data_IF_663804731631
#
_entry.id   IF_663804731631
#
_cell.length_a   1.000
_cell.length_b   1.000
_cell.length_c   1.000
_cell.angle_alpha   90.00
_cell.angle_beta   90.00
_cell.angle_gamma   90.00
#
_symmetry.space_group_name_H-M   'P 1'
#
loop_
_entity.id
_entity.type
_entity.pdbx_description
1 polymer ?
#
# COMPACT_ATOMS: atom_id res chain seq x y z
N UNK A 1 15.93 -60.52 -74.70
CA UNK A 1 16.39 -61.00 -73.55
C UNK A 1 16.75 -60.12 -72.57
N UNK A 2 15.82 -60.23 -71.72
CA UNK A 2 16.35 -59.95 -69.64
C UNK A 2 15.62 -58.77 -69.48
N UNK A 3 14.88 -58.81 -68.38
CA UNK A 3 13.90 -58.49 -67.82
C UNK A 3 13.72 -57.26 -66.37
N UNK A 4 12.63 -56.45 -66.11
CA UNK A 4 12.80 -56.35 -64.54
C UNK A 4 14.11 -55.25 -63.59
N UNK A 5 13.78 -54.61 -63.36
CA UNK A 5 13.64 -54.09 -61.70
C UNK A 5 12.60 -52.85 -61.59
N UNK A 6 11.63 -52.64 -60.75
CA UNK A 6 11.13 -51.76 -59.93
C UNK A 6 12.10 -51.12 -58.87
N UNK A 7 12.22 -50.10 -58.94
CA UNK A 7 12.42 -49.04 -57.83
C UNK A 7 11.57 -47.88 -57.26
N UNK A 8 11.06 -48.14 -56.09
CA UNK A 8 10.30 -47.02 -54.91
C UNK A 8 11.16 -45.98 -54.65
N UNK A 9 10.72 -45.20 -54.89
CA UNK A 9 11.13 -43.61 -54.50
C UNK A 9 10.88 -43.66 -52.57
N UNK A 10 12.33 -42.87 -52.25
CA UNK A 10 11.85 -42.92 -50.81
C UNK A 10 11.24 -42.07 -49.94
N UNK A 11 10.45 -43.10 -48.97
CA UNK A 11 9.21 -42.35 -47.63
C UNK A 11 9.69 -41.19 -47.31
N UNK A 12 10.05 -39.91 -47.20
CA UNK A 12 10.35 -39.05 -46.41
C UNK A 12 9.46 -39.17 -45.09
N UNK A 13 9.47 -39.77 -43.75
CA UNK A 13 8.66 -39.88 -43.08
C UNK A 13 9.19 -38.47 -42.17
N UNK A 14 8.12 -37.52 -42.06
CA UNK A 14 7.04 -36.25 -41.43
C UNK A 14 7.68 -36.60 -39.95
N UNK A 15 8.61 -36.83 -39.50
CA UNK A 15 8.07 -36.91 -37.66
C UNK A 15 7.09 -35.96 -37.50
N UNK A 16 5.83 -36.11 -37.17
CA UNK A 16 4.90 -35.71 -36.34
C UNK A 16 5.37 -35.67 -35.23
N UNK A 17 5.87 -34.43 -34.73
CA UNK A 17 5.85 -34.69 -32.97
C UNK A 17 4.74 -34.43 -32.67
N UNK A 18 4.15 -35.95 -31.49
CA UNK A 18 3.06 -35.29 -30.89
C UNK A 18 2.57 -34.50 -29.88
N UNK A 19 1.69 -33.81 -30.00
CA UNK A 19 1.74 -32.53 -29.09
C UNK A 19 1.72 -32.69 -27.62
N UNK A 20 2.15 -33.78 -27.65
CA UNK A 20 2.56 -34.33 -25.81
C UNK A 20 4.20 -33.68 -25.86
N UNK A 21 4.96 -33.90 -26.74
CA UNK A 21 5.95 -33.59 -26.69
C UNK A 21 6.76 -32.26 -26.79
N UNK A 22 5.62 -31.23 -27.22
CA UNK A 22 5.42 -29.73 -27.23
C UNK A 22 5.74 -29.62 -25.71
N UNK A 23 4.86 -30.13 -24.39
CA UNK A 23 5.13 -29.90 -23.17
C UNK A 23 6.37 -30.20 -22.51
N UNK A 24 7.05 -30.88 -23.24
CA UNK A 24 8.44 -30.94 -22.62
C UNK A 24 9.41 -30.44 -22.37
N UNK A 25 9.38 -29.37 -23.36
CA UNK A 25 10.06 -28.37 -24.06
C UNK A 25 10.12 -26.78 -23.61
N UNK A 26 8.40 -26.60 -23.36
CA UNK A 26 8.38 -25.47 -23.01
C UNK A 26 8.88 -25.08 -21.69
N UNK A 27 10.11 -24.05 -21.46
CA UNK A 27 10.63 -23.22 -20.27
C UNK A 27 9.50 -23.65 -19.00
N UNK A 28 10.13 -24.11 -18.18
CA UNK A 28 9.16 -24.37 -17.04
C UNK A 28 8.37 -23.24 -16.22
N UNK A 29 7.40 -22.52 -16.54
CA UNK A 29 7.16 -21.32 -16.08
C UNK A 29 7.11 -21.40 -14.59
N UNK A 30 8.52 -20.34 -14.27
CA UNK A 30 9.15 -20.04 -13.31
C UNK A 30 8.22 -19.70 -12.21
N UNK A 31 6.87 -18.76 -12.49
CA UNK A 31 4.93 -18.62 -12.18
C UNK A 31 4.74 -20.36 -10.76
N UNK A 32 4.14 -19.71 -10.14
CA UNK A 32 3.47 -20.76 -8.99
C UNK A 32 1.90 -20.93 -9.66
N UNK A 33 1.88 -21.84 -9.79
CA UNK A 33 0.84 -22.28 -10.40
C UNK A 33 -0.65 -22.27 -8.99
N UNK A 34 -0.21 -23.23 -8.13
CA UNK A 34 -0.89 -23.34 -6.62
C UNK A 34 -0.03 -22.82 -5.57
N UNK A 35 -0.52 -22.18 -4.77
CA UNK A 35 0.30 -21.88 -3.75
C UNK A 35 -0.20 -22.90 -2.67
N UNK A 36 1.24 -23.40 -2.11
CA UNK A 36 1.42 -24.18 -0.91
C UNK A 36 1.62 -22.94 0.50
N UNK A 37 1.56 -23.56 2.15
CA UNK A 37 1.50 -22.68 3.00
C UNK A 37 2.92 -21.82 2.63
N UNK A 38 2.51 -20.52 2.75
CA UNK A 38 3.85 -19.29 2.56
C UNK A 38 3.38 -18.53 2.44
N UNK A 39 4.59 -17.49 2.18
CA UNK A 39 4.46 -15.58 1.30
C UNK A 39 4.67 -15.64 0.27
N UNK A 40 3.86 -14.97 -0.44
CA UNK A 40 3.95 -14.41 -2.03
C UNK A 40 4.18 -13.38 -2.53
N UNK A 41 4.95 -13.04 -3.34
CA UNK A 41 4.66 -11.81 -3.81
C UNK A 41 4.21 -11.92 -5.22
N UNK A 42 3.44 -11.03 -5.78
CA UNK A 42 2.81 -10.98 -7.12
C UNK A 42 2.78 -9.17 -7.54
N UNK A 43 3.32 -8.90 -8.90
CA UNK A 43 2.49 -7.64 -9.77
C UNK A 43 1.88 -7.59 -10.41
N UNK A 44 1.12 -6.79 -10.56
CA UNK A 44 -0.41 -6.83 -11.34
C UNK A 44 0.29 -5.14 -12.01
N UNK A 45 0.48 -6.07 -13.49
CA UNK A 45 0.72 -4.27 -14.60
C UNK A 45 -0.67 -4.46 -15.16
N UNK A 46 -1.23 -3.51 -14.93
CA UNK A 46 -2.56 -3.12 -15.87
C UNK A 46 -2.45 -1.78 -16.82
N UNK A 47 -3.30 -2.30 -17.23
CA UNK A 47 -4.22 -0.89 -18.49
C UNK A 47 -5.47 -0.42 -18.15
N UNK A 48 -5.63 0.20 -17.95
CA UNK A 48 -7.34 0.46 -18.24
C UNK A 48 -7.68 -0.95 -17.29
N UNK A 49 -8.82 -1.78 -18.41
CA UNK A 49 -9.27 -3.35 -17.72
C UNK A 49 -8.52 -4.43 -17.80
N UNK A 50 -7.32 -4.18 -18.37
CA UNK A 50 -6.12 -5.16 -18.77
C UNK A 50 -5.56 -5.26 -17.94
N UNK A 51 -4.78 -6.39 -17.91
CA UNK A 51 -4.39 -7.66 -16.85
C UNK A 51 -2.97 -8.08 -17.68
N UNK A 52 -1.48 -7.52 -17.69
CA UNK A 52 -0.42 -8.55 -18.07
C UNK A 52 -0.67 -9.97 -17.39
N UNK A 53 -0.01 -11.04 -18.38
CA UNK A 53 -0.68 -12.24 -17.81
C UNK A 53 0.52 -13.16 -18.37
N UNK A 54 1.09 -14.54 -18.24
CA UNK A 54 1.94 -15.62 -19.11
C UNK A 54 0.70 -15.46 -20.20
N UNK A 55 1.91 -16.04 -20.80
CA UNK A 55 0.91 -16.77 -21.62
C UNK A 55 -0.15 -17.79 -21.78
N UNK A 56 0.13 -18.34 -20.08
CA UNK A 56 -1.29 -19.48 -19.91
C UNK A 56 -1.75 -18.93 -18.90
N UNK A 57 -2.69 -17.63 -19.44
CA UNK A 57 -3.87 -17.09 -18.52
C UNK A 57 -3.04 -16.74 -16.85
N UNK A 58 -1.66 -16.88 -16.61
CA UNK A 58 -1.61 -16.83 -15.23
C UNK A 58 -0.95 -15.24 -14.38
N UNK A 59 -1.55 -14.87 -14.06
CA UNK A 59 -0.71 -13.93 -12.86
C UNK A 59 0.51 -14.36 -12.52
N UNK A 60 1.78 -13.63 -12.87
CA UNK A 60 3.34 -13.51 -12.31
C UNK A 60 2.94 -13.44 -10.77
N UNK A 61 3.72 -14.88 -10.19
CA UNK A 61 3.47 -14.77 -8.71
C UNK A 61 4.90 -15.83 -8.27
N UNK A 62 5.73 -15.06 -7.31
CA UNK A 62 7.20 -15.60 -6.95
C UNK A 62 7.14 -15.81 -5.50
N UNK A 63 7.60 -17.26 -4.92
CA UNK A 63 7.61 -17.19 -3.46
C UNK A 63 8.63 -16.46 -2.25
N UNK A 64 8.15 -16.00 -1.63
CA UNK A 64 9.08 -15.00 -1.19
C UNK A 64 9.19 -16.30 0.19
N UNK A 65 8.99 -16.78 1.20
CA UNK A 65 9.25 -17.51 2.13
C UNK A 65 8.04 -19.32 2.47
N UNK A 66 8.61 -19.56 2.38
CA UNK A 66 7.76 -20.71 3.18
C UNK A 66 7.25 -21.35 4.44
N UNK A 67 8.21 -20.54 5.36
CA UNK A 67 8.25 -20.67 6.82
C UNK A 67 7.94 -19.54 7.75
N UNK A 68 6.95 -18.22 7.25
CA UNK A 68 6.82 -17.16 7.76
C UNK A 68 5.76 -16.93 8.84
N UNK A 69 6.11 -15.99 10.18
CA UNK A 69 5.65 -16.04 11.42
C UNK A 69 4.55 -14.72 11.69
N UNK A 70 5.10 -13.67 11.10
CA UNK A 70 4.55 -12.03 11.43
C UNK A 70 4.82 -10.81 10.59
N UNK A 71 3.49 -11.06 9.75
CA UNK A 71 3.38 -10.13 8.59
C UNK A 71 3.08 -8.85 8.84
N UNK A 72 2.64 -8.11 9.76
CA UNK A 72 2.41 -6.96 9.60
C UNK A 72 3.46 -5.98 9.89
N UNK A 73 4.80 -6.25 10.66
CA UNK A 73 6.03 -5.23 10.51
C UNK A 73 6.77 -5.31 9.17
N UNK A 74 6.90 -6.68 8.93
CA UNK A 74 7.36 -6.63 7.56
C UNK A 74 6.96 -5.99 6.10
N UNK A 75 5.53 -6.47 6.52
CA UNK A 75 4.50 -5.27 5.13
C UNK A 75 4.73 -4.34 5.22
N UNK A 76 4.88 -3.28 6.63
CA UNK A 76 5.41 -1.95 6.21
C UNK A 76 6.46 -1.66 6.39
N UNK A 77 7.39 -2.57 6.32
CA UNK A 77 8.85 -2.25 5.78
C UNK A 77 9.10 -2.42 4.56
N UNK A 78 8.53 -3.72 3.77
CA UNK A 78 8.22 -3.79 2.48
C UNK A 78 7.32 -2.60 1.44
N UNK A 79 6.39 -2.47 2.03
CA UNK A 79 5.40 -1.27 1.78
C UNK A 79 6.46 0.48 1.58
N UNK A 80 7.57 0.49 2.83
CA UNK A 80 8.45 1.71 2.20
C UNK A 80 9.62 1.52 1.45
N UNK A 81 10.16 -0.67 0.61
CA UNK A 81 11.33 -0.60 0.18
C UNK A 81 9.78 -0.51 -1.14
N UNK A 82 8.76 -0.50 -1.45
CA UNK A 82 8.35 0.12 -2.77
C UNK A 82 8.59 1.32 -3.43
N UNK A 83 9.11 2.19 -2.56
CA UNK A 83 9.56 3.63 -2.73
C UNK A 83 11.17 3.57 -3.75
N UNK A 84 11.77 2.63 -3.40
CA UNK A 84 12.95 2.15 -3.64
C UNK A 84 13.73 1.27 -4.46
N UNK A 85 12.56 1.75 -5.86
CA UNK A 85 12.63 -0.10 -6.96
C UNK A 85 14.22 0.28 -7.27
N UNK A 86 15.10 1.42 -7.59
CA UNK A 86 16.11 1.46 -8.11
C UNK A 86 17.28 1.11 -7.17
N UNK A 87 16.71 1.04 -5.65
CA UNK A 87 17.45 0.66 -5.28
C UNK A 87 18.01 -0.86 -4.35
N UNK A 88 17.68 -1.30 -4.87
CA UNK A 88 17.08 -2.86 -4.58
C UNK A 88 18.45 -3.79 -4.60
N UNK A 89 19.14 -3.12 -5.47
CA UNK A 89 20.40 -4.15 -5.54
C UNK A 89 21.39 -3.86 -4.43
N UNK A 90 21.53 -2.48 -4.14
CA UNK A 90 21.98 -1.93 -3.14
C UNK A 90 21.45 -2.55 -1.98
N UNK A 91 20.09 -2.31 -1.43
CA UNK A 91 19.56 -2.72 -0.43
C UNK A 91 19.97 -4.48 -0.44
N UNK A 92 20.03 -5.36 -1.63
CA UNK A 92 20.36 -6.47 -0.90
C UNK A 92 22.10 -6.69 -0.70
N UNK A 93 22.69 -5.73 -0.82
CA UNK A 93 24.10 -5.51 -0.58
C UNK A 93 24.41 -5.18 0.93
N UNK A 94 23.76 -4.33 1.31
CA UNK A 94 23.72 -4.06 2.53
C UNK A 94 22.94 -5.34 3.70
N UNK A 95 22.93 -6.32 3.11
CA UNK A 95 21.86 -7.07 4.00
C UNK A 95 23.00 -8.57 3.87
N UNK A 96 23.80 -8.70 2.50
CA UNK A 96 24.64 -9.72 2.53
C UNK A 96 24.96 -10.83 3.58
N UNK A 97 25.41 -9.65 4.81
CA UNK A 97 26.36 -10.57 5.98
C UNK A 97 24.96 -11.42 6.60
N UNK A 98 23.72 -10.96 6.26
CA UNK A 98 22.69 -12.00 6.54
C UNK A 98 22.21 -13.04 6.22
N UNK A 99 22.74 -13.10 5.46
CA UNK A 99 22.65 -14.94 4.21
C UNK A 99 22.31 -16.02 5.30
N UNK A 100 23.63 -15.86 6.01
CA UNK A 100 23.46 -16.96 7.31
C UNK A 100 23.01 -16.44 8.61
N UNK A 101 22.23 -15.67 8.78
CA UNK A 101 21.44 -15.01 9.61
C UNK A 101 20.06 -16.26 10.33
N UNK A 102 20.38 -16.37 11.47
CA UNK A 102 19.34 -17.14 12.62
C UNK A 102 18.08 -16.11 12.72
N UNK A 103 18.46 -15.08 11.99
CA UNK A 103 16.95 -14.38 12.33
C UNK A 103 15.63 -14.29 11.68
N UNK A 104 14.65 -15.17 11.68
CA UNK A 104 13.56 -15.12 10.75
C UNK A 104 13.09 -13.95 10.08
N UNK A 105 12.82 -12.76 10.96
CA UNK A 105 12.49 -11.47 10.24
C UNK A 105 13.70 -10.70 9.30
N UNK A 106 14.74 -10.96 9.99
CA UNK A 106 16.36 -10.36 8.95
C UNK A 106 16.01 -11.41 7.38
N UNK A 107 16.15 -12.78 7.69
CA UNK A 107 15.95 -13.45 6.26
C UNK A 107 14.67 -13.66 5.41
N UNK A 108 13.22 -13.76 6.31
CA UNK A 108 12.12 -12.94 5.40
C UNK A 108 12.50 -11.74 5.11
N UNK A 109 12.86 -10.16 4.94
CA UNK A 109 13.12 -8.94 4.65
C UNK A 109 14.18 -9.56 3.67
N UNK A 110 15.26 -10.12 3.89
CA UNK A 110 16.23 -10.52 2.54
C UNK A 110 15.46 -11.59 1.30
N UNK A 111 14.78 -12.46 1.38
CA UNK A 111 13.78 -13.14 0.60
C UNK A 111 12.69 -12.20 -0.51
N UNK A 112 11.92 -11.53 0.27
CA UNK A 112 11.46 -10.25 -0.34
C UNK A 112 12.47 -9.74 -1.08
N UNK A 113 13.32 -9.17 -1.01
CA UNK A 113 14.17 -8.58 -1.60
C UNK A 113 15.09 -9.03 -3.03
N UNK A 114 14.93 -10.13 -3.05
CA UNK A 114 15.75 -11.47 -3.51
C UNK A 114 14.20 -11.75 -4.89
N UNK A 115 12.97 -11.84 -4.02
CA UNK A 115 11.44 -11.59 -4.92
C UNK A 115 11.38 -10.68 -5.99
N UNK A 116 11.91 -9.52 -5.36
CA UNK A 116 11.98 -8.07 -5.77
C UNK A 116 13.13 -8.28 -6.99
N UNK A 117 13.94 -8.71 -6.68
CA UNK A 117 15.31 -8.43 -7.76
C UNK A 117 14.87 -9.58 -9.31
N UNK A 118 14.25 -10.91 -8.27
CA UNK A 118 13.65 -11.92 -9.47
C UNK A 118 12.39 -11.25 -10.54
N UNK A 119 11.44 -10.57 -10.12
CA UNK A 119 10.47 -9.88 -10.73
C UNK A 119 11.37 -8.94 -11.55
N UNK A 120 11.98 -8.05 -10.88
CA UNK A 120 12.61 -7.04 -11.67
C UNK A 120 13.31 -7.16 -13.26
N UNK A 121 14.37 -8.32 -12.81
CA UNK A 121 15.29 -8.78 -13.93
C UNK A 121 14.86 -10.09 -14.90
N UNK A 122 14.19 -11.01 -14.12
CA UNK A 122 13.90 -12.28 -14.74
C UNK A 122 12.39 -12.68 -15.24
N UNK A 123 11.49 -11.75 -15.25
CA UNK A 123 10.45 -12.12 -15.26
C UNK A 123 9.62 -10.96 -16.12
N UNK A 124 9.46 -9.65 -15.25
CA UNK A 124 9.18 -7.95 -15.93
C UNK A 124 9.96 -7.48 -16.78
N UNK A 125 11.15 -7.45 -17.01
CA UNK A 125 12.17 -6.99 -17.58
C UNK A 125 11.95 -4.92 -17.48
N UNK A 126 11.52 -4.72 -15.92
CA UNK A 126 11.15 -3.61 -15.44
C UNK A 126 11.97 -3.28 -14.32
N UNK A 127 12.64 -1.88 -13.85
CA UNK A 127 13.01 -1.34 -12.50
C UNK A 127 11.37 -1.43 -11.11
N UNK A 128 10.88 -0.76 -12.26
CA UNK A 128 9.59 -0.13 -10.87
C UNK A 128 8.37 -1.02 -11.29
N UNK A 129 8.28 -2.06 -9.98
CA UNK A 129 7.03 -2.91 -9.93
C UNK A 129 6.05 -2.10 -9.58
N UNK A 130 5.42 -0.79 -9.27
CA UNK A 130 4.47 -0.17 -8.59
C UNK A 130 5.01 -0.16 -7.23
N UNK A 131 3.13 0.01 -6.93
CA UNK A 131 2.76 0.56 -5.24
C UNK A 131 1.91 -0.49 -4.75
N UNK A 132 2.87 -0.96 -2.93
CA UNK A 132 1.62 -2.38 -2.38
C UNK A 132 0.38 -1.80 -2.28
N UNK A 133 -0.24 -2.88 -2.05
CA UNK A 133 -1.56 -2.71 -2.15
C UNK A 133 -1.57 -2.70 -0.60
N UNK A 134 -2.45 -1.47 0.07
CA UNK A 134 -2.47 -1.55 1.75
C UNK A 134 -2.77 -2.89 2.82
N UNK A 135 -2.87 -3.74 1.82
CA UNK A 135 -3.27 -4.91 2.85
C UNK A 135 -2.63 -6.01 2.28
N UNK A 136 -1.92 -7.45 3.04
CA UNK A 136 -1.96 -8.93 2.18
C UNK A 136 -3.13 -9.25 2.20
N UNK A 137 -3.41 -10.50 1.24
CA UNK A 137 -4.15 -11.06 1.40
C UNK A 137 -4.15 -12.39 1.75
N UNK A 138 -4.44 -12.30 2.69
CA UNK A 138 -4.29 -13.62 3.78
C UNK A 138 -5.80 -14.83 3.86
N UNK A 139 -5.37 -15.96 3.17
CA UNK A 139 -6.27 -16.73 3.19
C UNK A 139 -5.78 -18.31 4.82
N UNK A 140 -7.41 -19.15 4.53
CA UNK A 140 -7.66 -19.90 5.73
C UNK A 140 -6.12 -21.08 5.83
N UNK A 141 -5.77 -21.26 4.72
CA UNK A 141 -4.44 -22.09 4.35
C UNK A 141 -2.92 -21.64 5.01
N UNK A 142 -3.36 -20.64 5.49
CA UNK A 142 -1.85 -20.03 5.97
C UNK A 142 -0.58 -19.30 4.78
N UNK A 143 -1.62 -19.03 3.60
CA UNK A 143 -1.12 -18.07 2.43
C UNK A 143 -1.31 -16.69 2.71
N UNK A 144 -0.21 -15.82 2.77
CA UNK A 144 0.09 -14.42 2.18
C UNK A 144 0.11 -14.14 1.01
N UNK A 145 -0.38 -13.23 0.68
CA UNK A 145 0.05 -12.95 -0.42
C UNK A 145 -0.06 -10.59 -0.71
N UNK A 146 1.52 -10.55 -0.99
CA UNK A 146 2.10 -9.31 -1.47
C UNK A 146 1.51 -8.99 -2.55
N UNK A 147 0.78 -8.15 -2.70
CA UNK A 147 0.00 -7.39 -3.82
C UNK A 147 1.09 -6.15 -4.67
N UNK A 148 1.64 -6.00 -5.45
CA UNK A 148 2.10 -4.89 -6.25
C UNK A 148 0.98 -4.29 -7.27
N UNK A 149 0.89 -3.45 -7.31
CA UNK A 149 -0.19 -2.40 -8.42
C UNK A 149 0.53 -1.69 -9.44
N UNK A 150 0.54 -1.45 -10.61
CA UNK A 150 1.34 -0.71 -11.67
C UNK A 150 0.26 -0.21 -12.95
N UNK A 151 0.63 0.79 -12.62
CA UNK A 151 -0.34 1.43 -14.46
C UNK A 151 0.27 1.62 -15.44
N UNK A 152 0.40 0.70 -16.33
CA UNK A 152 1.31 1.24 -17.55
C UNK A 152 0.62 1.98 -18.70
N UNK A 153 -0.36 2.72 -18.38
CA UNK A 153 -1.01 3.51 -19.16
C UNK A 153 -0.95 2.75 -20.51
N UNK A 154 -0.90 3.31 -21.77
CA UNK A 154 -0.74 2.99 -22.87
C UNK A 154 0.89 2.58 -23.67
N UNK A 155 1.70 3.07 -22.52
CA UNK A 155 3.14 2.50 -23.00
C UNK A 155 3.59 1.06 -22.50
N UNK A 156 4.34 0.62 -23.25
CA UNK A 156 5.08 -0.34 -23.05
C UNK A 156 4.49 -1.71 -22.90
N UNK A 157 5.49 -2.96 -23.56
CA UNK A 157 4.76 -4.32 -23.65
C UNK A 157 6.14 -5.03 -23.25
N UNK A 158 5.97 -6.11 -22.59
CA UNK A 158 6.38 -6.90 -21.61
C UNK A 158 6.76 -8.05 -22.56
N UNK A 159 8.08 -8.58 -22.88
CA UNK A 159 8.13 -9.66 -23.67
C UNK A 159 7.92 -10.70 -22.93
N UNK A 160 7.37 -11.76 -23.95
CA UNK A 160 7.06 -12.95 -23.19
C UNK A 160 5.50 -12.98 -22.23
N UNK A 161 5.10 -12.36 -22.08
CA UNK A 161 3.70 -11.65 -21.61
C UNK A 161 2.69 -11.23 -22.36
N UNK A 162 1.03 -11.06 -22.43
CA UNK A 162 0.22 -11.19 -23.14
C UNK A 162 -0.99 -10.26 -21.73
N UNK A 163 -1.92 -9.14 -22.49
CA UNK A 163 -2.49 -8.43 -21.95
C UNK A 163 -3.79 -8.85 -22.19
N UNK A 164 -4.57 -9.73 -21.22
CA UNK A 164 -6.01 -10.56 -21.18
C UNK A 164 -6.80 -9.52 -20.32
N UNK A 165 -7.76 -9.12 -21.12
CA UNK A 165 -9.29 -8.20 -19.94
C UNK A 165 -9.25 -9.10 -18.69
N UNK A 166 -9.38 -8.22 -17.58
CA UNK A 166 -9.65 -8.69 -16.44
C UNK A 166 -11.01 -10.07 -16.01
N UNK A 167 -11.98 -9.52 -17.04
CA UNK A 167 -13.59 -10.05 -17.03
C UNK A 167 -13.02 -11.86 -17.28
N UNK A 168 -12.11 -11.59 -18.84
CA UNK A 168 -11.77 -13.22 -18.80
C UNK A 168 -11.16 -13.77 -17.68
N UNK A 169 -10.18 -13.58 -17.07
CA UNK A 169 -9.41 -14.01 -16.02
C UNK A 169 -10.15 -14.90 -14.90
N UNK A 170 -11.07 -13.55 -14.75
CA UNK A 170 -12.05 -14.04 -13.49
C UNK A 170 -13.13 -14.72 -14.01
N UNK A 171 -13.63 -15.36 -15.31
CA UNK A 171 -14.36 -15.72 -15.57
C UNK A 171 -13.95 -17.31 -15.58
N UNK A 172 -12.38 -17.53 -16.45
CA UNK A 172 -11.98 -18.95 -16.22
C UNK A 172 -11.53 -19.64 -14.61
N UNK A 173 -11.45 -18.53 -13.86
CA UNK A 173 -11.16 -19.21 -12.13
C UNK A 173 -12.51 -19.73 -11.58
N UNK A 174 -13.48 -18.93 -11.87
CA UNK A 174 -15.04 -19.49 -11.69
C UNK A 174 -15.29 -20.90 -11.85
N UNK A 175 -14.28 -21.85 -12.68
CA UNK A 175 -14.72 -23.36 -13.17
C UNK A 175 -13.98 -23.87 -12.16
N UNK A 176 -12.75 -23.86 -11.63
CA UNK A 176 -11.71 -24.33 -10.77
C UNK A 176 -12.05 -24.64 -9.52
N UNK A 177 -12.47 -23.47 -8.70
CA UNK A 177 -12.10 -23.72 -7.02
C UNK A 177 -13.78 -23.85 -6.78
N UNK A 178 -13.51 -24.97 -5.91
CA UNK A 178 -14.66 -25.10 -4.41
C UNK A 178 -15.13 -23.71 -4.14
N UNK A 179 -16.66 -23.67 -4.15
CA UNK A 179 -16.93 -22.18 -3.36
C UNK A 179 -16.65 -22.49 -1.96
N UNK A 180 -16.14 -23.13 -0.88
CA UNK A 180 -16.57 -22.93 0.44
C UNK A 180 -15.13 -22.30 0.97
N UNK A 181 -14.11 -22.86 0.55
CA UNK A 181 -12.52 -22.11 0.94
C UNK A 181 -11.89 -21.10 -0.15
N UNK A 182 -11.76 -19.89 -0.66
CA UNK A 182 -10.79 -19.84 -1.85
C UNK A 182 -9.46 -19.40 -1.20
N UNK A 183 -8.58 -19.35 -2.16
CA UNK A 183 -7.10 -19.43 -2.05
C UNK A 183 -6.99 -17.59 -1.87
N UNK A 184 -5.70 -17.49 -1.30
CA UNK A 184 -5.50 -16.07 -1.48
C UNK A 184 -5.49 -15.68 -3.09
N UNK A 185 -5.33 -16.39 -4.03
CA UNK A 185 -5.45 -16.16 -5.63
C UNK A 185 -6.76 -16.15 -5.82
N UNK A 186 -7.37 -16.95 -5.43
CA UNK A 186 -9.06 -16.80 -5.81
C UNK A 186 -9.88 -15.46 -5.20
N UNK A 187 -8.74 -15.13 -4.13
CA UNK A 187 -9.57 -13.99 -3.38
C UNK A 187 -8.72 -12.39 -3.87
N UNK A 188 -7.75 -12.58 -4.80
CA UNK A 188 -7.13 -11.55 -5.13
C UNK A 188 -7.92 -11.34 -6.61
N UNK A 189 -7.94 -12.46 -7.52
CA UNK A 189 -8.59 -12.14 -8.79
C UNK A 189 -10.51 -12.12 -8.56
N UNK A 190 -11.29 -12.37 -7.55
CA UNK A 190 -12.27 -11.91 -7.37
C UNK A 190 -12.12 -10.71 -6.98
N UNK A 191 -11.17 -10.07 -6.15
CA UNK A 191 -11.89 -8.35 -5.90
C UNK A 191 -10.57 -7.61 -6.36
N UNK A 192 -9.96 -7.81 -7.76
CA UNK A 192 -8.64 -7.17 -8.70
C UNK A 192 -9.31 -6.34 -9.07
N UNK A 193 -10.58 -5.90 -9.30
CA UNK A 193 -11.08 -4.89 -9.37
C UNK A 193 -10.97 -3.57 -8.86
N UNK A 194 -11.28 -4.05 -7.27
CA UNK A 194 -11.30 -2.99 -6.05
C UNK A 194 -10.33 -2.39 -6.08
N UNK A 195 -8.94 -3.35 -5.89
CA UNK A 195 -7.72 -3.22 -6.11
C UNK A 195 -7.26 -1.80 -6.91
N UNK A 196 -7.36 -2.37 -8.32
CA UNK A 196 -7.62 -1.47 -9.15
C UNK A 196 -7.82 -0.02 -9.09
N UNK A 197 -8.95 -0.24 -9.01
CA UNK A 197 -9.95 1.04 -8.77
C UNK A 197 -8.89 1.78 -7.52
N UNK A 198 -9.00 1.07 -6.16
CA UNK A 198 -7.90 1.84 -5.32
C UNK A 198 -6.76 2.65 -5.65
N UNK A 199 -5.63 1.63 -6.45
CA UNK A 199 -4.88 2.03 -6.69
C UNK A 199 -4.23 3.43 -7.69
N UNK A 200 -5.77 3.44 -8.48
CA UNK A 200 -6.17 5.04 -9.38
C UNK A 200 -6.68 6.49 -8.53
N UNK A 201 -7.29 5.82 -7.17
CA UNK A 201 -7.82 6.31 -6.44
C UNK A 201 -6.89 6.73 -5.25
N UNK A 202 -5.47 6.61 -5.24
CA UNK A 202 -5.04 6.83 -3.85
C UNK A 202 -3.82 7.82 -4.55
N UNK A 203 -3.60 7.81 -5.92
CA UNK A 203 -2.93 8.80 -6.58
C UNK A 203 -3.62 10.39 -6.48
N UNK A 204 -4.83 10.45 -6.42
CA UNK A 204 -5.72 11.75 -6.44
C UNK A 204 -5.11 12.64 -5.85
N UNK A 205 -5.20 14.04 -6.31
CA UNK A 205 -4.91 14.73 -5.43
C UNK A 205 -6.29 15.97 -5.43
N UNK A 206 -6.94 16.48 -3.94
CA UNK A 206 -7.42 17.57 -4.15
C UNK A 206 -7.60 19.00 -4.90
N UNK A 207 -8.25 19.30 -5.40
CA UNK A 207 -7.76 21.11 -6.09
C UNK A 207 -7.24 21.63 -4.82
N UNK A 208 -6.83 22.79 -5.19
CA UNK A 208 -6.79 23.86 -4.12
C UNK A 208 -7.57 24.38 -3.75
N UNK A 209 -7.65 24.63 -2.44
CA UNK A 209 -8.84 25.47 -1.57
C UNK A 209 -9.02 24.98 -0.11
N UNK A 210 -9.53 25.94 0.42
CA UNK A 210 -9.96 25.38 2.11
C UNK A 210 -10.68 24.27 2.29
N UNK A 211 -10.09 23.40 2.89
CA UNK A 211 -11.24 22.07 3.85
C UNK A 211 -11.37 22.02 4.87
N UNK A 212 -12.38 21.11 5.41
CA UNK A 212 -12.42 20.80 6.41
C UNK A 212 -12.26 19.55 6.63
N UNK A 213 -11.67 18.78 7.33
CA UNK A 213 -11.11 17.21 7.58
C UNK A 213 -11.69 16.75 8.87
N UNK A 214 -11.92 15.26 8.94
CA UNK A 214 -12.62 14.95 10.23
C UNK A 214 -11.47 13.77 10.66
N UNK A 215 -11.25 13.50 11.73
CA UNK A 215 -9.88 12.62 12.37
C UNK A 215 -11.21 11.69 13.02
N UNK A 216 -10.66 10.44 12.60
CA UNK A 216 -11.28 9.38 13.24
C UNK A 216 -9.87 8.05 13.25
N UNK A 217 -10.28 7.94 13.86
CA UNK A 217 -9.04 6.58 14.30
C UNK A 217 -9.50 5.18 15.03
N UNK A 218 -8.72 4.63 14.41
CA UNK A 218 -9.56 3.38 15.33
C UNK A 218 -8.11 1.75 15.79
N UNK A 219 -8.16 1.84 16.78
CA UNK A 219 -6.78 0.88 17.14
C UNK A 219 -7.53 -0.62 17.09
N UNK A 220 -6.29 -1.49 16.51
CA UNK A 220 -6.27 -2.97 16.70
C UNK A 220 -5.27 -3.52 17.70
N UNK A 221 -5.61 -4.74 17.73
CA UNK A 221 -4.10 -5.34 18.21
C UNK A 221 -2.76 -5.17 17.43
N UNK A 222 -3.02 -5.12 16.10
CA UNK A 222 -1.67 -5.14 15.58
C UNK A 222 -1.50 -3.60 15.29
N UNK A 223 -2.38 -2.63 14.75
CA UNK A 223 -2.11 -1.12 15.00
C UNK A 223 -3.13 -0.45 14.43
N UNK A 224 -2.90 0.91 14.27
CA UNK A 224 -3.59 1.77 14.68
C UNK A 224 -3.99 2.30 12.99
N UNK A 225 -5.82 2.80 12.79
CA UNK A 225 -5.93 2.79 11.31
C UNK A 225 -6.83 3.64 11.31
N UNK A 226 -6.66 4.85 10.43
CA UNK A 226 -7.66 5.71 10.04
C UNK A 226 -8.78 5.58 9.25
N UNK A 227 -9.88 6.46 9.35
CA UNK A 227 -10.65 6.34 8.32
C UNK A 227 -10.97 7.93 6.84
N UNK A 228 -10.73 7.24 6.01
CA UNK A 228 -10.69 7.80 4.78
C UNK A 228 -11.76 7.41 3.89
N UNK A 229 -12.17 8.24 2.80
CA UNK A 229 -13.16 8.26 1.80
C UNK A 229 -12.44 7.23 0.65
N UNK A 230 -13.13 6.56 0.00
CA UNK A 230 -12.56 5.27 -0.90
C UNK A 230 -12.25 6.15 -2.24
N UNK A 231 -12.54 6.86 -2.36
CA UNK A 231 -12.94 7.99 -3.73
C UNK A 231 -10.96 8.34 -3.95
N UNK A 232 -10.78 9.00 -2.79
CA UNK A 232 -9.96 9.79 -2.47
C UNK A 232 -8.65 9.92 -1.17
N UNK A 233 -8.38 8.07 -0.87
CA UNK A 233 -7.86 7.35 0.07
C UNK A 233 -6.58 8.21 0.72
N UNK A 234 -6.13 8.85 0.15
CA UNK A 234 -4.63 9.49 0.99
C UNK A 234 -4.83 10.64 1.12
N UNK A 235 -6.32 11.60 1.75
CA UNK A 235 -7.12 12.14 2.71
C UNK A 235 -7.83 11.78 3.79
N UNK A 236 -7.64 12.19 4.88
CA UNK A 236 -9.18 12.63 5.82
C UNK A 236 -10.41 12.47 5.12
N UNK A 237 -11.35 11.84 6.00
CA UNK A 237 -12.48 12.29 5.54
C UNK A 237 -12.66 13.81 5.10
N UNK A 238 -13.21 14.65 4.16
CA UNK A 238 -13.35 15.87 4.21
C UNK A 238 -14.32 16.43 3.75
N UNK A 239 -14.68 17.74 3.54
CA UNK A 239 -15.91 18.69 2.87
C UNK A 239 -14.99 19.94 2.55
N UNK A 240 -14.95 20.79 0.97
CA UNK A 240 -14.47 21.65 0.49
C UNK A 240 -15.08 22.96 1.29
N UNK A 241 -14.13 24.06 1.86
CA UNK A 241 -15.32 25.12 2.42
C UNK A 241 -15.04 26.13 1.35
N UNK A 242 -14.05 26.53 1.22
CA UNK A 242 -13.75 27.53 -0.22
C UNK A 242 -12.46 27.23 -1.16
N UNK A 243 -12.56 28.32 -2.19
CA UNK A 243 -11.80 28.29 -3.44
C UNK A 243 -10.42 28.66 -2.89
N UNK A 244 -10.14 29.34 -1.77
CA UNK A 244 -9.15 30.41 -1.21
C UNK A 244 -8.66 29.58 0.29
N UNK A 245 -7.42 28.77 -0.15
CA UNK A 245 -7.15 27.73 0.81
C UNK A 245 -6.01 28.95 1.94
N UNK A 246 -5.97 29.66 1.96
CA UNK A 246 -5.39 30.92 3.27
C UNK A 246 -6.47 30.97 4.09
N UNK A 247 -5.89 30.75 5.15
CA UNK A 247 -6.83 31.39 6.72
C UNK A 247 -6.09 33.01 7.18
N UNK A 248 -6.70 33.87 6.93
CA UNK A 248 -6.38 35.29 7.41
C UNK A 248 -5.97 35.09 9.23
N UNK A 249 -4.97 35.97 9.35
CA UNK A 249 -4.50 36.11 10.66
C UNK A 249 -6.24 35.90 11.77
N UNK A 250 -6.96 37.00 11.07
CA UNK A 250 -8.28 37.85 11.69
C UNK A 250 -9.17 36.70 11.62
N UNK A 251 -8.99 35.74 11.02
CA UNK A 251 -10.22 34.35 11.06
C UNK A 251 -9.60 33.61 12.15
N UNK A 252 -7.94 33.43 12.12
CA UNK A 252 -7.35 32.86 12.77
C UNK A 252 -7.28 33.07 14.43
N UNK A 253 -7.26 34.20 14.43
CA UNK A 253 -7.13 34.94 15.98
C UNK A 253 -8.90 34.49 16.77
N UNK A 254 -9.84 34.84 15.76
CA UNK A 254 -11.12 34.60 16.14
C UNK A 254 -11.08 33.07 16.32
N UNK A 255 -10.61 31.96 15.67
CA UNK A 255 -11.06 30.65 15.58
C UNK A 255 -10.34 30.07 17.14
N UNK A 256 -9.02 30.93 17.54
CA UNK A 256 -8.20 30.60 18.64
C UNK A 256 -8.97 31.30 19.98
N UNK A 257 -10.00 32.15 20.04
CA UNK A 257 -10.83 32.83 20.95
C UNK A 257 -12.04 32.23 21.10
N UNK A 258 -13.00 31.80 20.16
CA UNK A 258 -14.26 31.40 20.48
C UNK A 258 -13.75 30.01 21.42
N UNK A 259 -14.43 30.03 22.64
CA UNK A 259 -14.97 28.39 22.97
C UNK A 259 -15.92 27.70 23.12
N UNK A 260 -17.00 28.43 23.01
CA UNK A 260 -18.50 27.83 22.40
C UNK A 260 -19.27 28.38 20.94
N UNK A 261 -20.67 27.73 20.79
CA UNK A 261 -21.12 28.20 19.92
C UNK A 261 -21.87 29.55 19.70
N UNK A 262 -22.35 29.70 20.93
CA UNK A 262 -22.97 31.35 21.93
C UNK A 262 -22.01 31.96 20.95
N UNK A 263 -20.94 32.06 21.65
CA UNK A 263 -19.36 32.85 22.01
C UNK A 263 -19.25 33.18 19.92
N UNK A 264 -19.41 32.15 19.56
CA UNK A 264 -18.78 32.40 17.99
C UNK A 264 -20.04 33.45 17.13
N UNK A 265 -21.25 33.28 17.47
CA UNK A 265 -22.15 34.12 17.15
C UNK A 265 -22.03 35.85 17.90
N UNK A 266 -21.89 35.76 19.12
CA UNK A 266 -21.39 36.97 19.43
C UNK A 266 -20.53 37.51 18.79
N UNK A 267 -19.01 37.08 18.70
CA UNK A 267 -18.00 37.48 18.22
C UNK A 267 -18.10 37.43 16.62
N UNK A 268 -18.85 37.34 16.32
CA UNK A 268 -19.00 36.81 14.70
C UNK A 268 -20.67 37.81 14.49
N UNK A 269 -21.08 38.89 15.11
CA UNK A 269 -21.86 39.73 15.15
C UNK A 269 -21.83 40.72 13.28
N UNK A 270 -20.56 40.97 13.27
CA UNK A 270 -20.54 42.00 12.03
C UNK A 270 -20.53 40.85 10.39
N UNK A 271 -21.53 41.08 10.03
CA UNK A 271 -21.77 40.28 8.72
C UNK A 271 -21.10 40.58 7.66
N UNK A 272 -19.91 41.71 7.47
CA UNK A 272 -18.91 42.14 6.40
C UNK A 272 -17.88 41.13 7.13
N UNK A 273 -17.58 41.24 8.42
CA UNK A 273 -16.21 40.43 8.85
C UNK A 273 -15.50 39.14 8.50
N UNK A 274 -14.32 39.13 8.17
CA UNK A 274 -13.61 37.88 7.71
C UNK A 274 -14.46 36.70 8.61
N UNK A 275 -14.55 37.10 9.90
CA UNK A 275 -14.76 36.08 11.50
C UNK A 275 -16.25 35.23 10.76
N UNK A 276 -17.02 36.19 10.18
CA UNK A 276 -18.21 35.95 10.35
C UNK A 276 -18.84 35.10 8.57
N UNK A 277 -17.98 35.58 7.89
CA UNK A 277 -17.57 34.69 6.61
C UNK A 277 -17.36 33.10 6.77
N UNK A 278 -16.23 33.16 7.63
CA UNK A 278 -15.88 31.87 7.68
C UNK A 278 -16.37 31.10 8.82
N UNK A 279 -17.34 31.64 9.79
CA UNK A 279 -18.52 30.74 10.55
C UNK A 279 -18.98 30.41 9.90
N UNK A 280 -20.05 30.84 8.91
CA UNK A 280 -20.89 30.45 7.97
C UNK A 280 -20.67 29.41 6.96
N UNK A 281 -19.65 29.21 6.67
CA UNK A 281 -18.80 28.72 5.93
C UNK A 281 -18.45 27.05 6.57
N UNK A 282 -17.99 27.66 7.51
CA UNK A 282 -17.68 26.19 8.36
C UNK A 282 -18.52 25.46 8.86
N UNK A 283 -19.78 26.08 9.13
CA UNK A 283 -21.18 25.34 9.82
C UNK A 283 -21.93 24.75 8.68
N UNK A 284 -21.41 25.15 7.08
CA UNK A 284 -22.24 24.39 6.30
C UNK A 284 -21.62 23.39 6.00
N UNK A 285 -19.98 23.32 5.87
CA UNK A 285 -19.37 22.15 5.59
C UNK A 285 -19.19 21.25 6.80
N UNK A 286 -19.40 22.13 8.07
CA UNK A 286 -19.35 20.56 9.23
C UNK A 286 -20.94 20.07 8.90
N UNK A 287 -21.86 20.88 8.68
CA UNK A 287 -23.37 19.71 8.33
C UNK A 287 -23.16 18.79 7.16
N UNK A 288 -22.32 19.29 6.28
CA UNK A 288 -22.44 18.12 5.09
C UNK A 288 -21.45 17.60 5.39
N UNK A 289 -20.04 17.37 6.30
CA UNK A 289 -19.28 16.26 6.14
C UNK A 289 -20.07 15.05 7.69
N UNK A 290 -20.73 15.88 8.39
CA UNK A 290 -21.50 15.24 9.53
C UNK A 290 -22.06 14.26 9.11
N UNK A 291 -23.32 15.32 7.94
CA UNK A 291 -24.50 14.08 7.39
C UNK A 291 -23.39 12.66 6.56
N UNK A 292 -22.81 13.32 5.92
CA UNK A 292 -22.13 12.07 5.07
C UNK A 292 -21.60 11.09 5.83
N UNK A 293 -21.44 11.51 7.23
CA UNK A 293 -20.53 10.32 8.20
C UNK A 293 -22.23 9.68 9.12
N UNK A 294 -23.24 9.84 8.60
CA UNK A 294 -23.90 9.78 9.68
C UNK A 294 -24.09 10.02 11.18
N UNK A 295 -22.93 10.90 11.23
CA UNK A 295 -23.16 11.31 12.75
C UNK A 295 -23.91 12.26 12.71
N UNK A 296 -24.85 11.96 14.04
CA UNK A 296 -25.98 13.17 14.99
C UNK A 296 -25.90 14.12 15.41
N UNK A 297 -26.38 15.35 15.08
CA UNK A 297 -26.21 16.88 15.93
C UNK A 297 -26.37 16.61 16.81
N UNK A 298 -26.72 15.83 18.12
CA UNK A 298 -26.34 15.48 19.56
C UNK A 298 -25.07 15.20 19.66
N UNK A 299 -24.49 14.25 19.10
CA UNK A 299 -23.16 13.90 19.18
C UNK A 299 -22.47 14.88 18.61
N UNK A 300 -22.60 15.84 17.62
CA UNK A 300 -21.74 16.54 17.03
C UNK A 300 -21.69 18.09 18.17
N UNK A 301 -22.30 17.73 18.72
CA UNK A 301 -22.28 19.19 19.81
C UNK A 301 -20.84 19.60 20.66
N UNK A 302 -20.46 17.64 20.90
CA UNK A 302 -18.88 18.05 21.62
C UNK A 302 -17.54 17.46 20.33
N UNK A 303 -18.15 18.05 19.31
CA UNK A 303 -17.06 18.06 18.50
C UNK A 303 -16.36 19.53 18.65
N UNK A 304 -15.02 19.54 18.50
CA UNK A 304 -14.27 21.00 18.42
C UNK A 304 -13.48 20.73 16.63
N UNK A 305 -12.93 22.04 16.52
CA UNK A 305 -11.65 22.41 15.34
C UNK A 305 -10.60 22.47 16.36
N UNK A 306 -9.54 21.90 15.37
CA UNK A 306 -8.00 22.41 16.28
C UNK A 306 -7.59 23.22 15.52
N UNK A 307 -7.03 24.05 16.48
CA UNK A 307 -6.79 25.39 16.31
C UNK A 307 -5.36 25.76 16.94
N UNK A 308 -4.23 24.69 17.15
CA UNK A 308 -3.16 24.70 17.44
C UNK A 308 -2.23 25.53 15.80
N UNK A 309 -3.05 24.61 14.85
CA UNK A 309 -2.10 24.75 13.26
C UNK A 309 -3.31 24.27 12.07
N UNK A 310 -2.84 25.29 11.15
CA UNK A 310 -3.74 24.50 9.46
C UNK A 310 -2.74 23.72 9.09
N UNK A 311 -3.17 22.59 8.90
CA UNK A 311 -2.85 21.51 7.78
C UNK A 311 -2.49 21.80 6.35
N UNK A 312 -1.52 22.14 6.32
CA UNK A 312 -0.83 22.66 4.45
C UNK A 312 -0.34 21.52 4.22
N UNK A 313 -0.98 20.95 2.64
CA UNK A 313 -0.35 19.81 2.20
C UNK A 313 -0.07 20.60 0.33
N UNK A 314 0.70 20.07 -0.07
CA UNK A 314 1.07 20.35 -1.56
C UNK A 314 1.27 21.53 -1.96
N UNK A 315 0.76 21.83 -3.22
CA UNK A 315 0.69 23.72 -3.38
C UNK A 315 -0.88 23.99 -3.36
N UNK A 316 -1.36 24.40 -2.42
CA UNK A 316 -2.73 25.25 -2.03
C UNK A 316 -3.48 23.91 -1.94
N UNK A 317 -3.57 23.39 -1.17
CA UNK A 317 -4.27 22.25 -0.52
C UNK A 317 -4.29 23.43 1.50
N UNK A 318 -5.46 23.70 2.00
CA UNK A 318 -5.31 24.18 3.65
C UNK A 318 -6.29 22.73 3.82
N UNK A 319 -5.85 22.52 5.57
CA UNK A 319 -7.60 21.85 6.39
C UNK A 319 -7.65 22.29 7.37
N UNK A 320 -8.77 22.65 7.81
CA UNK A 320 -8.50 22.78 9.16
C UNK A 320 -9.65 21.24 9.84
N UNK A 321 -9.15 20.58 10.86
CA UNK A 321 -9.52 19.25 11.52
C UNK A 321 -11.04 19.97 12.06
N UNK A 322 -11.16 18.85 12.16
CA UNK A 322 -12.44 18.39 12.82
C UNK A 322 -12.56 17.21 13.96
N UNK A 323 -12.32 17.34 15.32
CA UNK A 323 -11.97 16.30 16.19
C UNK A 323 -13.38 16.02 16.65
N UNK A 324 -13.91 14.41 16.89
CA UNK A 324 -14.29 14.61 17.92
C UNK A 324 -14.12 13.97 19.51
N UNK A 325 -14.93 14.34 20.72
CA UNK A 325 -14.41 14.21 22.18
C UNK A 325 -13.08 13.92 22.19
N UNK A 326 -12.35 13.75 22.96
CA UNK A 326 -11.00 13.60 23.31
C UNK A 326 -10.60 11.64 23.35
N UNK A 327 -11.40 11.34 24.22
CA UNK A 327 -12.06 9.84 24.33
C UNK A 327 -12.38 9.19 22.87
N UNK A 328 -12.70 10.01 22.18
CA UNK A 328 -13.97 9.47 21.09
C UNK A 328 -13.02 9.59 19.67
N UNK A 329 -11.87 10.02 19.75
CA UNK A 329 -10.86 10.56 18.13
C UNK A 329 -10.33 8.88 18.30
N UNK A 330 -9.80 7.89 19.03
CA UNK A 330 -9.60 6.55 18.92
C UNK A 330 -10.23 5.46 19.54
N UNK A 331 -11.31 4.75 18.85
CA UNK A 331 -11.98 4.17 19.15
C UNK A 331 -11.02 2.69 19.71
N UNK A 332 -11.09 2.11 21.10
CA UNK A 332 -10.85 0.63 21.51
C UNK A 332 -10.60 -0.27 20.21
N UNK A 333 -10.17 -1.03 20.39
CA UNK A 333 -10.38 -2.73 20.11
C UNK A 333 -11.98 -3.24 20.60
N UNK A 334 -12.48 -3.53 19.20
CA UNK A 334 -13.89 -4.11 19.69
C UNK A 334 -15.13 -3.46 19.41
N UNK A 335 -14.52 -1.81 19.60
CA UNK A 335 -15.71 -1.08 19.28
C UNK A 335 -15.68 -0.50 17.96
N UNK A 336 -15.00 -0.94 17.81
CA UNK A 336 -15.29 -0.43 15.76
C UNK A 336 -16.42 -0.56 15.16
N UNK A 337 -17.17 0.60 14.91
CA UNK A 337 -18.18 0.69 13.56
C UNK A 337 -17.68 -0.03 12.34
N UNK A 338 -18.46 -1.46 12.05
CA UNK A 338 -18.13 -1.56 10.98
C UNK A 338 -18.91 -0.86 9.91
N UNK A 339 -17.88 -0.09 8.99
CA UNK A 339 -18.44 0.75 7.34
C UNK A 339 -18.30 -0.15 6.69
N UNK A 340 -19.66 -0.40 6.14
CA UNK A 340 -19.75 -1.41 5.22
C UNK A 340 -19.30 -0.70 4.01
N UNK A 341 -18.89 -1.46 3.00
CA UNK A 341 -18.35 -0.97 1.81
C UNK A 341 -19.62 0.22 0.92
N UNK A 342 -20.79 0.22 1.04
CA UNK A 342 -21.72 0.61 1.05
C UNK A 342 -21.70 2.14 1.25
N UNK A 343 -20.84 2.40 2.33
CA UNK A 343 -20.77 4.02 3.36
C UNK A 343 -19.86 4.84 2.22
N UNK A 344 -18.79 4.41 1.22
CA UNK A 344 -18.15 4.86 0.61
C UNK A 344 -16.87 5.36 1.44
N UNK A 345 -16.93 4.56 2.64
CA UNK A 345 -15.24 5.09 3.10
C UNK A 345 -14.88 3.77 3.59
N UNK A 346 -13.25 3.59 3.79
CA UNK A 346 -12.79 3.28 4.10
C UNK A 346 -11.56 3.06 5.50
N UNK A 347 -11.25 1.98 6.08
CA UNK A 347 -10.48 2.18 7.16
C UNK A 347 -8.79 1.82 6.12
N UNK A 348 -7.93 2.58 6.65
CA UNK A 348 -5.99 2.42 6.30
C UNK A 348 -5.82 2.44 7.40
N UNK A 349 -4.87 1.12 7.44
CA UNK A 349 -3.42 1.63 8.65
C UNK A 349 -2.50 2.80 8.84
N UNK A 350 -2.65 3.33 9.66
CA UNK A 350 -2.18 4.86 9.71
C UNK A 350 -0.87 5.47 9.01
N UNK A 351 -0.15 4.19 9.39
CA UNK A 351 1.10 4.12 8.52
C UNK A 351 1.20 4.18 7.17
N UNK A 352 0.41 3.15 6.47
CA UNK A 352 0.39 3.52 5.09
C UNK A 352 -0.92 4.61 4.44
N UNK A 353 -1.87 5.01 5.08
CA UNK A 353 -1.98 6.52 4.92
C UNK A 353 -1.35 7.72 4.81
N UNK A 354 0.19 7.53 5.77
CA UNK A 354 0.92 8.58 5.94
C UNK A 354 1.51 8.37 4.41
N UNK A 355 1.97 7.04 4.31
CA UNK A 355 3.46 6.83 3.09
C UNK A 355 2.07 7.31 2.09
N UNK A 356 0.86 6.59 1.54
CA UNK A 356 -0.04 7.20 0.15
C UNK A 356 -0.16 8.80 0.25
N UNK A 357 -0.64 9.48 1.52
CA UNK A 357 -0.60 11.00 1.69
C UNK A 357 0.67 11.52 1.04
N UNK A 358 1.66 10.77 1.30
CA UNK A 358 3.18 11.59 1.39
C UNK A 358 3.73 11.52 -0.42
N UNK A 359 3.37 10.47 -0.76
CA UNK A 359 3.53 9.91 -1.95
C UNK A 359 2.88 11.52 -2.89
N UNK A 360 1.20 11.23 -2.25
CA UNK A 360 0.95 12.41 -3.51
C UNK A 360 1.07 14.12 -3.14
N UNK A 361 1.32 14.40 -2.19
CA UNK A 361 0.94 15.59 -1.33
C UNK A 361 2.21 16.24 -1.30
N UNK A 362 3.46 15.27 -0.89
CA UNK A 362 5.03 15.66 -0.97
C UNK A 362 6.07 14.58 -1.08
N UNK A 363 6.33 14.70 -2.69
CA UNK A 363 7.17 13.48 -3.40
C UNK A 363 8.35 13.58 -3.55
N UNK A 364 8.98 14.97 -2.95
CA UNK A 364 10.13 15.30 -3.18
C UNK A 364 10.73 14.52 -1.52
N UNK A 365 10.14 14.51 -0.41
CA UNK A 365 10.08 13.95 0.91
C UNK A 365 10.24 12.29 1.36
N UNK A 366 9.06 11.68 0.54
CA UNK A 366 8.71 10.23 1.11
C UNK A 366 10.03 9.18 0.65
N UNK A 367 10.51 9.52 -0.88
CA UNK A 367 11.92 8.50 -1.38
C UNK A 367 12.86 8.44 0.18
N UNK A 368 13.22 9.96 -0.02
CA UNK A 368 14.65 9.76 1.10
C UNK A 368 13.66 9.25 2.51
N UNK A 369 12.88 9.43 3.09
CA UNK A 369 12.25 9.16 4.11
C UNK A 369 12.10 7.64 4.24
N UNK A 370 11.55 6.85 2.98
CA UNK A 370 11.53 5.52 2.95
C UNK A 370 12.85 5.08 3.14
N UNK A 371 13.93 5.57 2.49
CA UNK A 371 15.42 4.75 2.32
C UNK A 371 15.69 4.56 3.58
N UNK A 372 16.10 6.35 4.46
CA UNK A 372 16.53 5.79 5.84
C UNK A 372 15.77 5.16 6.76
N UNK A 373 14.13 5.34 7.04
CA UNK A 373 13.71 4.04 7.23
C UNK A 373 13.85 2.70 6.87
N UNK A 374 13.29 2.34 6.01
CA UNK A 374 14.06 1.28 4.88
C UNK A 374 15.80 0.40 6.24
N UNK A 375 16.57 1.53 6.07
CA UNK A 375 17.73 0.98 5.96
C UNK A 375 17.74 0.95 7.25
N UNK A 376 17.48 2.14 8.03
CA UNK A 376 17.75 1.88 9.89
C UNK A 376 16.75 0.34 10.43
N UNK A 377 15.57 0.55 9.91
CA UNK A 377 14.66 -1.30 9.71
C UNK A 377 15.70 -2.17 9.55
N UNK A 378 16.56 -2.01 9.06
CA UNK A 378 17.54 -3.26 8.66
C UNK A 378 18.54 -3.40 9.59
N UNK A 379 19.27 -2.31 9.65
CA UNK A 379 20.38 -2.32 10.72
C UNK A 379 19.95 -2.34 12.16
N UNK A 380 18.87 -1.74 12.54
CA UNK A 380 18.25 -2.47 13.79
C UNK A 380 18.38 -4.01 14.09
N UNK A 381 17.77 -4.43 13.19
CA UNK A 381 18.13 -6.30 12.97
C UNK A 381 19.23 -7.16 13.01
N UNK A 382 19.85 -6.30 12.52
CA UNK A 382 21.59 -6.95 12.05
C UNK A 382 22.53 -6.58 13.35
N UNK A 383 22.17 -5.30 13.73
CA UNK A 383 22.69 -4.60 14.98
C UNK A 383 22.37 -5.65 16.50
N UNK A 384 21.16 -5.81 15.99
CA UNK A 384 20.77 -6.50 17.52
C UNK A 384 20.96 -7.87 17.31
N UNK A 385 20.99 -8.51 16.14
CA UNK A 385 21.56 -10.29 16.24
C UNK A 385 23.60 -9.52 16.54
N UNK A 386 24.26 -8.79 15.63
CA UNK A 386 25.86 -9.10 16.45
C UNK A 386 25.80 -8.73 17.37
N UNK A 387 25.31 -8.39 18.69
CA UNK A 387 25.21 -7.96 19.96
C UNK A 387 24.60 -9.40 20.55
N UNK A 388 23.63 -10.24 19.88
CA UNK A 388 23.44 -12.13 20.25
C UNK A 388 24.87 -12.82 19.66
N UNK A 389 25.66 -12.29 18.98
CA UNK A 389 26.96 -12.96 18.16
C UNK A 389 28.00 -12.83 18.86
N UNK A 390 28.02 -11.81 19.38
CA UNK A 390 29.35 -11.74 20.09
C UNK A 390 29.90 -12.01 20.70
N UNK A 391 30.87 -12.78 20.81
CA UNK A 391 31.89 -13.72 21.39
C UNK A 391 32.76 -13.26 22.39
N UNK A 392 33.64 -12.16 21.73
CA UNK A 392 34.49 -11.54 22.46
C UNK A 392 34.28 -10.29 23.28
N UNK A 393 35.17 -9.62 23.94
CA UNK A 393 34.79 -8.39 24.65
C UNK A 393 34.64 -7.01 24.15
N UNK A 394 36.03 -7.15 22.80
CA UNK A 394 36.21 -6.18 21.79
C UNK A 394 34.76 -6.46 20.60
N UNK A 395 34.21 -7.60 20.24
CA UNK A 395 32.86 -7.35 19.58
C UNK A 395 32.09 -6.74 20.27
N UNK A 396 31.70 -7.25 21.59
CA UNK A 396 30.94 -6.88 22.56
C UNK A 396 30.71 -5.27 22.18
N UNK A 397 31.57 -4.54 23.05
CA UNK A 397 31.82 -3.32 22.76
C UNK A 397 31.72 -2.63 21.48
N UNK A 398 32.38 -3.33 20.04
CA UNK A 398 31.89 -2.72 18.98
C UNK A 398 30.34 -3.12 18.35
N UNK A 399 29.53 -4.26 18.81
CA UNK A 399 28.32 -4.73 18.53
C UNK A 399 27.50 -3.58 19.63
N UNK A 400 27.65 -3.10 20.87
CA UNK A 400 27.21 -2.24 21.79
C UNK A 400 26.67 -0.34 20.50
N UNK A 401 27.89 -0.30 20.71
CA UNK A 401 28.42 1.09 20.05
C UNK A 401 27.59 1.20 18.49
N UNK A 402 27.80 -0.40 17.99
CA UNK A 402 26.81 0.02 16.82
C UNK A 402 25.26 0.72 16.62
N UNK A 403 24.73 -0.99 17.89
CA UNK A 403 23.48 -1.08 18.23
C UNK A 403 22.92 0.77 18.87
N UNK A 404 23.58 1.02 19.77
CA UNK A 404 23.35 2.51 19.99
C UNK A 404 23.32 3.44 18.87
N UNK A 405 24.00 3.48 18.39
CA UNK A 405 24.10 4.80 16.96
C UNK A 405 22.67 4.44 16.34
N UNK A 406 22.37 3.23 16.25
CA UNK A 406 21.39 2.72 15.72
C UNK A 406 19.89 3.47 15.48
N UNK A 407 19.66 2.77 17.35
CA UNK A 407 18.75 3.41 17.88
C UNK A 407 18.53 4.97 18.25
N UNK A 408 19.49 5.92 18.37
CA UNK A 408 19.87 7.37 18.23
C UNK A 408 19.35 7.88 17.05
N UNK A 409 19.53 7.33 16.29
CA UNK A 409 19.30 7.41 14.64
C UNK A 409 17.67 7.26 14.39
N UNK A 410 17.37 6.02 14.76
CA UNK A 410 15.85 5.92 14.80
C UNK A 410 15.23 7.03 15.44
N UNK A 411 15.40 7.60 16.54
CA UNK A 411 14.91 8.02 17.57
C UNK A 411 14.65 9.69 16.65
N UNK A 412 15.77 9.73 16.01
CA UNK A 412 16.06 11.21 15.39
C UNK A 412 14.96 11.12 14.52
N UNK A 413 14.52 10.09 13.47
CA UNK A 413 13.96 10.22 12.87
C UNK A 413 12.45 9.74 12.95
N UNK A 414 11.86 9.47 14.09
CA UNK A 414 10.84 9.54 14.84
C UNK A 414 10.15 11.09 15.31
N UNK A 415 10.89 11.49 15.72
CA UNK A 415 11.32 13.40 15.88
C UNK A 415 11.21 14.09 14.50
N UNK A 416 11.26 13.62 13.07
CA UNK A 416 11.27 14.87 12.29
C UNK A 416 9.45 14.57 11.82
#
# INVERSE_FOLDING_TARGET
LFPDQCKSAPHIRKHSVSKSLRHLFQPNSKFIKSLKRGLYLTCILYRDDNVLVTPEDQIPIVEVDDSYSSLTQDFLWFTKVSYLWEEISWLQQCVVSAQSSCSCTLQTRLKMLQAVAQLQQNLLGTHDLGQVYYEPIKDKHGNALLVLLRDMGAAGGVEGMRWTPLCKLQLQRKSLSSPEEPTALDMLLITLHEKLAYHRRSRKVLSPGLYLGYLKLFSTVEQIRVLVPQKIPNVLCYVKIRDNSNVSRAEWEWLQAVRSIEEAHEMAADEQSAPHRLLQDLRSAARDLLSHMNISKKQAQEFRIYTHEVCEFGQGVSVLLLLPPCEDVCSAPGQNQTYSPRTGLLTLPLQVFELVHFEAYCPSFIGPFCRVSALLGLQALMSQQALREAFSESELLTAKHKHQQVQEHMQQMEEL
#
